data_IF_216115752861
#
_entry.id   IF_216115752861
#
_cell.length_a   1.000
_cell.length_b   1.000
_cell.length_c   1.000
_cell.angle_alpha   90.00
_cell.angle_beta   90.00
_cell.angle_gamma   90.00
#
_symmetry.space_group_name_H-M   'P 1'
#
loop_
_entity.id
_entity.type
_entity.pdbx_description
1 polymer ?
#
# COMPACT_ATOMS: atom_id res chain seq x y z
N UNK A 1 6.82 11.03 5.64
CA UNK A 1 7.27 12.27 6.39
C UNK A 1 6.24 13.57 5.74
N UNK A 2 5.77 13.52 4.52
CA UNK A 2 5.12 14.89 3.95
C UNK A 2 3.28 14.64 4.44
N UNK A 3 3.04 13.13 3.80
CA UNK A 3 1.50 13.05 4.33
C UNK A 3 1.42 13.05 6.67
N UNK A 4 1.97 12.63 6.75
CA UNK A 4 2.51 12.44 8.55
C UNK A 4 2.42 14.19 8.91
N UNK A 5 3.32 15.02 8.31
CA UNK A 5 3.66 15.97 8.68
C UNK A 5 2.14 16.74 8.06
N UNK A 6 1.43 16.48 7.15
CA UNK A 6 0.62 17.39 6.55
C UNK A 6 -0.31 16.89 7.75
N UNK A 7 -0.57 15.69 8.11
CA UNK A 7 -1.51 15.33 8.73
C UNK A 7 -1.38 15.88 10.65
N UNK A 8 -0.24 15.71 10.72
CA UNK A 8 0.42 15.92 11.81
C UNK A 8 0.21 17.68 12.47
N UNK A 9 0.87 18.35 10.80
CA UNK A 9 0.35 19.97 10.77
C UNK A 9 -1.16 19.90 10.42
N UNK A 10 -1.78 19.84 9.52
CA UNK A 10 -3.08 19.21 10.40
C UNK A 10 -3.87 19.11 11.26
N UNK A 11 -3.43 18.26 12.04
CA UNK A 11 -3.81 17.97 13.45
C UNK A 11 -3.48 18.31 14.52
N UNK A 12 -2.64 19.52 14.27
CA UNK A 12 -1.73 20.56 15.13
C UNK A 12 -2.42 22.10 14.88
N UNK A 13 -2.90 22.34 13.83
CA UNK A 13 -3.84 22.96 12.73
C UNK A 13 -5.22 23.01 13.50
N UNK A 14 -5.25 21.91 14.33
CA UNK A 14 -6.91 21.81 14.71
C UNK A 14 -7.19 22.44 16.17
N UNK A 15 -5.91 22.17 16.21
CA UNK A 15 -5.83 23.83 17.78
C UNK A 15 -5.95 24.71 17.56
N UNK A 16 -5.69 25.23 15.79
CA UNK A 16 -5.27 26.94 15.57
C UNK A 16 -6.80 27.51 15.24
N UNK A 17 -7.06 26.46 14.12
CA UNK A 17 -8.53 27.15 13.01
C UNK A 17 -9.89 25.96 14.00
N UNK A 18 -11.06 26.66 14.12
CA UNK A 18 -11.69 26.16 14.72
C UNK A 18 -12.85 26.84 13.16
N UNK A 19 -13.32 26.62 12.45
CA UNK A 19 -14.33 26.44 11.08
C UNK A 19 -15.50 25.63 11.32
N UNK A 20 -16.53 26.87 11.80
CA UNK A 20 -17.78 26.23 11.54
C UNK A 20 -17.71 25.38 10.32
N UNK A 21 -19.15 24.93 10.15
CA UNK A 21 -18.78 23.70 8.92
C UNK A 21 -19.26 24.21 7.56
N UNK A 22 -19.66 25.46 7.18
CA UNK A 22 -19.62 26.06 6.28
C UNK A 22 -18.88 26.53 5.33
N UNK A 23 -17.53 26.81 6.78
CA UNK A 23 -15.84 27.51 6.39
C UNK A 23 -15.65 25.53 6.48
N UNK A 24 -15.99 24.69 6.83
CA UNK A 24 -14.75 23.41 6.66
C UNK A 24 -15.55 22.87 5.36
N UNK A 25 -16.64 23.16 4.78
CA UNK A 25 -16.85 22.70 3.60
C UNK A 25 -15.91 23.51 2.51
N UNK A 26 -16.15 24.85 2.69
CA UNK A 26 -15.62 25.72 1.73
C UNK A 26 -14.03 25.87 1.55
N UNK A 27 -13.25 25.75 2.88
CA UNK A 27 -11.79 25.62 3.20
C UNK A 27 -11.05 24.28 2.82
N UNK A 28 -11.88 22.78 3.37
CA UNK A 28 -11.37 22.05 3.33
C UNK A 28 -11.95 21.00 2.09
N UNK A 29 -13.26 20.91 2.52
CA UNK A 29 -13.84 19.56 1.37
C UNK A 29 -13.68 19.87 0.19
N UNK A 30 -14.40 21.68 -0.09
CA UNK A 30 -14.12 22.08 -1.93
C UNK A 30 -12.82 21.72 -2.35
N UNK A 31 -12.04 22.25 -1.98
CA UNK A 31 -10.42 22.54 -2.00
C UNK A 31 -10.15 21.29 -2.61
N UNK A 32 -9.95 20.08 -1.45
CA UNK A 32 -9.48 18.78 -1.73
C UNK A 32 -10.51 17.98 -3.02
N UNK A 33 -11.79 18.07 -3.22
CA UNK A 33 -12.88 17.19 -4.19
C UNK A 33 -11.92 18.38 -5.49
N UNK A 34 -11.51 19.11 -5.65
CA UNK A 34 -10.97 19.68 -6.61
C UNK A 34 -10.06 19.27 -7.27
N UNK A 35 -8.71 19.50 -5.68
CA UNK A 35 -7.66 18.64 -6.22
C UNK A 35 -7.58 17.06 -6.75
N UNK A 36 -8.96 16.27 -6.80
CA UNK A 36 -8.87 15.04 -7.30
C UNK A 36 -9.83 15.22 -8.26
N UNK A 37 -9.68 16.44 -9.09
CA UNK A 37 -10.48 16.46 -10.55
C UNK A 37 -12.44 16.73 -10.75
N UNK A 38 -12.46 16.64 -9.51
CA UNK A 38 -13.91 17.15 -9.20
C UNK A 38 -14.45 18.69 -9.76
N UNK A 39 -15.39 18.58 -10.71
CA UNK A 39 -15.75 20.34 -10.75
C UNK A 39 -16.70 20.68 -9.58
N UNK A 40 -15.99 21.51 -8.72
CA UNK A 40 -16.72 22.01 -7.87
C UNK A 40 -16.54 23.46 -7.71
N UNK A 41 -17.92 24.22 -8.02
CA UNK A 41 -18.53 25.80 -8.03
C UNK A 41 -17.26 26.12 -6.92
N UNK A 42 -17.14 27.89 -7.04
CA UNK A 42 -16.24 28.61 -5.93
C UNK A 42 -16.87 29.01 -5.23
N UNK A 43 -18.93 29.33 -5.10
CA UNK A 43 -19.29 29.49 -4.42
C UNK A 43 -20.37 28.45 -4.04
N UNK A 44 -21.08 28.56 -3.60
CA UNK A 44 -22.63 27.71 -2.73
C UNK A 44 -23.65 26.99 -4.19
N UNK A 45 -23.09 27.61 -5.49
CA UNK A 45 -23.78 26.66 -6.72
C UNK A 45 -23.54 25.37 -6.77
N UNK A 46 -24.64 24.65 -7.33
CA UNK A 46 -23.86 23.06 -7.99
C UNK A 46 -23.71 23.07 -8.88
N UNK A 47 -22.47 22.53 -9.83
CA UNK A 47 -22.14 21.61 -10.96
C UNK A 47 -22.81 20.55 -11.40
N UNK A 48 -22.59 19.97 -12.98
CA UNK A 48 -23.15 18.88 -13.46
C UNK A 48 -22.64 17.93 -12.25
N UNK A 49 -21.53 17.73 -12.27
CA UNK A 49 -20.88 16.64 -11.16
C UNK A 49 -20.91 16.78 -9.28
N UNK A 50 -21.12 17.99 -8.61
CA UNK A 50 -21.24 17.87 -7.71
C UNK A 50 -22.80 18.82 -7.35
N UNK A 51 -23.54 18.49 -6.41
CA UNK A 51 -24.64 19.10 -5.76
C UNK A 51 -24.05 19.19 -4.26
N UNK A 52 -24.39 21.20 -4.10
CA UNK A 52 -24.53 21.29 -2.66
C UNK A 52 -25.84 21.72 -2.23
N UNK A 53 -25.91 21.09 -0.71
CA UNK A 53 -27.11 21.51 -0.13
C UNK A 53 -28.54 20.64 -1.21
N UNK A 54 -27.60 19.43 -1.40
CA UNK A 54 -28.94 18.82 -2.02
C UNK A 54 -30.00 18.28 -1.44
N UNK A 55 -31.01 18.72 -1.86
CA UNK A 55 -32.75 17.94 -0.98
C UNK A 55 -32.78 16.90 -1.19
N UNK A 56 -33.14 16.33 -0.01
CA UNK A 56 -33.70 14.85 -0.33
C UNK A 56 -34.65 14.40 0.52
N UNK A 57 -36.10 13.42 0.33
CA UNK A 57 -36.81 13.32 0.89
C UNK A 57 -36.53 11.95 1.40
N UNK A 58 -37.95 11.80 2.34
CA UNK A 58 -37.86 10.85 3.07
C UNK A 58 -37.04 10.75 4.18
N UNK A 59 -36.76 11.54 5.01
CA UNK A 59 -35.76 11.85 6.12
C UNK A 59 -37.00 11.71 7.17
N UNK A 60 -36.13 10.97 8.52
CA UNK A 60 -37.15 11.08 9.91
C UNK A 60 -36.39 12.27 10.23
N UNK A 61 -37.58 13.33 9.73
CA UNK A 61 -37.64 14.98 10.17
C UNK A 61 -38.97 15.45 10.18
N UNK A 62 -39.86 16.14 11.13
CA UNK A 62 -41.01 16.80 10.83
C UNK A 62 -41.55 17.02 9.05
N UNK A 63 -40.49 17.41 8.67
CA UNK A 63 -40.86 18.17 6.92
C UNK A 63 -41.33 16.96 5.70
N UNK A 64 -40.35 15.42 6.30
CA UNK A 64 -39.72 14.49 6.00
C UNK A 64 -38.43 15.04 4.84
N UNK A 65 -38.23 16.03 4.76
CA UNK A 65 -37.24 16.54 3.89
C UNK A 65 -36.03 16.64 4.93
N UNK A 66 -34.82 16.34 3.99
CA UNK A 66 -33.60 16.48 4.46
C UNK A 66 -32.36 17.26 3.63
N UNK A 67 -31.08 17.63 3.77
CA UNK A 67 -30.17 18.24 3.24
C UNK A 67 -28.92 17.80 3.32
N UNK A 68 -28.30 16.92 1.95
CA UNK A 68 -26.95 16.44 2.31
C UNK A 68 -26.07 17.25 1.78
N UNK A 69 -24.80 17.51 2.10
CA UNK A 69 -23.69 18.51 2.20
C UNK A 69 -23.14 18.51 0.80
N UNK A 70 -23.27 17.44 0.41
CA UNK A 70 -22.69 17.23 -1.22
C UNK A 70 -22.89 15.95 -1.67
N UNK A 71 -23.65 15.81 -2.89
CA UNK A 71 -23.67 14.64 -3.55
C UNK A 71 -22.81 14.65 -4.84
N UNK A 72 -22.26 13.44 -5.23
CA UNK A 72 -21.13 13.33 -6.32
C UNK A 72 -21.69 12.73 -7.71
N UNK A 73 -22.19 13.32 -8.15
CA UNK A 73 -23.06 12.40 -9.64
C UNK A 73 -21.51 11.62 -10.80
N UNK A 74 -22.16 10.50 -11.15
CA UNK A 74 -22.06 10.31 -12.22
C UNK A 74 -22.44 11.01 -13.56
N UNK A 75 -21.86 10.48 -15.21
CA UNK A 75 -22.08 11.09 -16.58
C UNK A 75 -23.77 10.64 -16.54
N UNK A 76 -23.91 9.35 -15.81
CA UNK A 76 -25.63 8.55 -16.18
C UNK A 76 -26.67 9.58 -15.36
N UNK A 77 -26.18 10.72 -14.68
CA UNK A 77 -26.95 10.92 -13.58
C UNK A 77 -27.41 10.59 -11.82
N UNK A 78 -26.68 9.45 -12.15
CA UNK A 78 -26.57 8.31 -10.78
C UNK A 78 -25.84 8.92 -9.67
N UNK A 79 -25.81 8.95 -8.39
CA UNK A 79 -25.10 9.39 -7.50
C UNK A 79 -23.81 8.43 -7.43
N UNK A 80 -22.55 8.84 -7.33
CA UNK A 80 -21.63 8.03 -6.79
C UNK A 80 -21.71 8.14 -5.25
N UNK A 81 -21.62 9.19 -4.76
CA UNK A 81 -21.13 9.37 -3.12
C UNK A 81 -21.86 10.47 -2.77
N UNK A 82 -22.04 10.44 -1.42
CA UNK A 82 -22.79 11.53 -0.48
C UNK A 82 -21.61 12.05 0.58
N UNK A 83 -21.78 12.75 0.74
CA UNK A 83 -20.98 13.69 1.74
C UNK A 83 -21.28 14.21 3.24
N UNK A 84 -21.08 14.28 3.89
CA UNK A 84 -21.89 14.83 5.19
C UNK A 84 -20.61 15.51 6.01
N UNK A 85 -20.56 16.85 6.15
CA UNK A 85 -19.54 17.26 7.04
C UNK A 85 -20.27 17.57 8.03
N UNK A 86 -19.13 17.47 9.18
CA UNK A 86 -18.92 18.56 10.17
C UNK A 86 -17.94 19.77 10.56
N UNK A 87 -18.10 20.68 11.82
CA UNK A 87 -17.60 21.51 12.14
C UNK A 87 -16.33 20.57 12.42
N UNK A 88 -14.89 21.67 12.38
CA UNK A 88 -13.26 20.71 12.79
C UNK A 88 -13.16 20.35 14.10
N UNK A 89 -14.16 21.37 14.95
CA UNK A 89 -13.86 20.13 16.04
C UNK A 89 -14.87 19.64 16.55
N UNK A 90 -15.88 19.02 15.77
CA UNK A 90 -16.53 17.62 16.56
C UNK A 90 -15.45 16.48 15.75
N UNK A 91 -16.70 15.50 16.07
CA UNK A 91 -16.09 14.15 15.74
C UNK A 91 -17.07 13.82 14.23
N UNK A 92 -15.94 13.39 13.32
CA UNK A 92 -16.18 13.16 11.94
C UNK A 92 -17.72 12.16 12.31
N UNK A 93 -17.31 11.16 13.50
CA UNK A 93 -18.67 9.96 13.55
C UNK A 93 -20.03 10.51 13.88
N UNK A 94 -20.04 11.41 14.37
CA UNK A 94 -21.68 12.44 14.28
C UNK A 94 -22.03 12.93 13.21
N UNK A 95 -21.89 12.80 12.26
CA UNK A 95 -22.56 12.41 11.02
C UNK A 95 -22.37 11.11 10.11
N UNK A 96 -22.11 10.43 10.86
CA UNK A 96 -22.36 8.73 9.78
C UNK A 96 -24.06 8.44 9.58
N UNK A 97 -24.37 8.58 10.88
CA UNK A 97 -26.05 8.29 10.87
C UNK A 97 -26.73 9.13 10.00
N UNK A 98 -26.96 9.93 9.64
CA UNK A 98 -27.03 11.20 8.87
C UNK A 98 -26.37 10.93 7.54
N UNK A 99 -25.41 10.37 7.50
CA UNK A 99 -24.90 10.03 5.71
C UNK A 99 -25.66 9.17 5.15
N UNK A 100 -25.71 8.27 6.34
CA UNK A 100 -26.50 6.60 5.50
C UNK A 100 -27.99 7.04 5.09
N UNK A 101 -28.65 7.83 6.12
CA UNK A 101 -30.03 8.08 5.79
C UNK A 101 -30.07 8.86 4.30
N UNK A 102 -29.26 9.68 4.55
CA UNK A 102 -28.96 10.38 2.61
C UNK A 102 -28.85 9.78 1.81
N UNK A 103 -28.11 8.37 2.00
CA UNK A 103 -27.75 7.38 0.83
C UNK A 103 -28.95 6.37 0.91
N UNK A 104 -29.45 6.29 1.72
CA UNK A 104 -30.71 5.48 1.40
C UNK A 104 -31.93 6.27 0.95
N UNK A 105 -32.09 7.46 0.98
CA UNK A 105 -32.73 8.11 0.72
C UNK A 105 -32.85 8.05 -1.22
N UNK A 106 -31.28 8.39 -1.38
CA UNK A 106 -30.79 8.77 -3.06
C UNK A 106 -31.40 7.22 -3.29
N UNK A 107 -31.00 6.28 -2.73
CA UNK A 107 -31.01 4.85 -3.58
C UNK A 107 -32.50 4.44 -4.01
N UNK A 108 -33.02 5.23 -2.89
CA UNK A 108 -34.63 4.58 -3.24
C UNK A 108 -35.21 5.96 -4.44
N UNK A 109 -34.85 6.85 -4.74
CA UNK A 109 -34.80 7.62 -5.61
C UNK A 109 -34.33 7.18 -6.87
N UNK A 110 -33.31 6.75 -6.97
CA UNK A 110 -32.45 6.94 -8.21
C UNK A 110 -32.03 5.29 -8.47
N UNK A 111 -32.24 4.47 -7.54
CA UNK A 111 -32.03 2.71 -7.85
C UNK A 111 -30.07 2.65 -7.60
N UNK A 112 -29.37 3.47 -7.19
CA UNK A 112 -28.23 3.56 -7.21
C UNK A 112 -27.84 3.92 -5.88
N UNK A 113 -27.76 2.88 -4.61
CA UNK A 113 -26.69 3.38 -3.54
C UNK A 113 -25.69 4.19 -3.72
N UNK A 114 -25.14 4.85 -3.55
CA UNK A 114 -23.71 5.90 -3.20
C UNK A 114 -23.13 5.51 -1.66
N UNK A 115 -21.78 5.49 -2.33
CA UNK A 115 -21.13 5.69 -1.48
C UNK A 115 -20.74 6.84 -0.79
N UNK A 116 -20.82 6.37 0.81
CA UNK A 116 -21.12 6.99 1.96
C UNK A 116 -19.30 7.90 2.36
N UNK A 117 -19.36 8.98 2.63
CA UNK A 117 -18.15 10.32 2.95
C UNK A 117 -18.94 10.51 4.24
N UNK A 118 -18.24 10.89 4.90
CA UNK A 118 -18.42 11.69 6.06
C UNK A 118 -17.42 12.26 7.31
N UNK A 119 -17.23 13.56 7.18
CA UNK A 119 -15.88 14.42 7.42
C UNK A 119 -16.53 15.15 8.95
N UNK A 120 -14.81 15.70 9.33
CA UNK A 120 -14.95 16.86 9.63
C UNK A 120 -13.74 17.75 9.42
N UNK A 121 -13.58 18.14 8.10
CA UNK A 121 -12.34 18.41 7.04
C UNK A 121 -11.29 18.11 7.51
N UNK A 122 -10.90 17.49 8.82
CA UNK A 122 -9.61 16.93 8.86
C UNK A 122 -9.20 14.97 8.82
N UNK A 123 -10.27 14.56 9.42
CA UNK A 123 -10.63 13.14 9.18
C UNK A 123 -11.67 12.29 8.23
N UNK A 124 -11.56 11.54 7.55
CA UNK A 124 -11.93 11.74 6.20
C UNK A 124 -12.73 10.16 6.58
N UNK A 125 -13.96 9.67 6.41
CA UNK A 125 -14.13 8.00 6.64
C UNK A 125 -14.80 7.75 5.25
N UNK A 126 -14.06 6.88 4.57
CA UNK A 126 -15.36 6.07 3.82
C UNK A 126 -15.89 5.07 4.44
N UNK A 127 -17.50 4.62 4.05
CA UNK A 127 -17.84 3.69 4.22
C UNK A 127 -18.98 3.37 2.70
N UNK A 128 -18.47 1.92 2.06
CA UNK A 128 -19.17 1.30 1.05
C UNK A 128 -19.90 -0.12 1.91
N UNK A 129 -20.71 0.59 2.43
CA UNK A 129 -22.25 -0.55 3.29
C UNK A 129 -23.23 -1.49 2.19
N UNK A 130 -22.87 -1.01 1.22
CA UNK A 130 -23.38 -1.96 0.09
C UNK A 130 -22.59 -3.63 -0.13
N UNK A 131 -21.13 -3.08 0.04
CA UNK A 131 -20.36 -4.28 0.37
C UNK A 131 -19.99 -4.84 1.54
N UNK A 132 -20.77 -4.06 2.37
CA UNK A 132 -20.63 -5.08 3.89
C UNK A 132 -19.20 -4.68 4.75
N UNK A 133 -18.80 -3.72 3.86
CA UNK A 133 -17.46 -2.91 4.68
C UNK A 133 -17.70 -2.34 5.91
N UNK A 134 -17.02 -2.32 6.91
CA UNK A 134 -16.67 -1.21 8.05
C UNK A 134 -16.31 0.06 7.41
N UNK A 135 -16.85 0.87 8.26
CA UNK A 135 -16.50 2.78 8.00
C UNK A 135 -15.18 2.31 8.28
N UNK A 136 -14.32 3.16 7.62
CA UNK A 136 -12.64 3.59 7.79
C UNK A 136 -12.29 5.08 7.50
N UNK A 137 -11.08 5.36 7.80
CA UNK A 137 -10.21 6.61 7.88
C UNK A 137 -9.73 6.27 6.36
N UNK A 138 -9.50 7.45 5.84
CA UNK A 138 -8.87 7.68 4.37
C UNK A 138 -8.15 8.78 4.61
N UNK A 139 -7.02 9.28 3.47
CA UNK A 139 -6.86 10.10 3.33
C UNK A 139 -6.84 11.41 2.93
N UNK A 140 -7.78 11.09 1.62
CA UNK A 140 -8.32 12.26 0.78
C UNK A 140 -10.02 11.81 -0.01
N UNK A 141 -10.78 12.27 -1.11
CA UNK A 141 -11.29 11.74 -1.41
C UNK A 141 -10.85 10.94 -2.89
N UNK A 142 -12.07 10.29 -3.53
CA UNK A 142 -11.50 9.68 -4.40
C UNK A 142 -12.03 10.01 -5.82
N UNK A 143 -11.23 9.99 -6.67
CA UNK A 143 -11.77 10.91 -8.11
C UNK A 143 -12.70 9.92 -8.81
N UNK A 144 -13.38 10.43 -10.00
CA UNK A 144 -14.57 10.10 -10.29
C UNK A 144 -14.31 8.65 -11.06
N UNK A 145 -13.33 8.53 -11.75
CA UNK A 145 -13.15 7.43 -12.09
C UNK A 145 -13.25 6.20 -10.96
N UNK A 146 -12.24 6.61 -10.30
CA UNK A 146 -12.43 5.62 -8.96
C UNK A 146 -13.49 5.25 -8.15
N UNK A 147 -14.48 6.07 -8.35
CA UNK A 147 -16.13 5.95 -7.44
C UNK A 147 -16.51 4.73 -7.89
N UNK A 148 -17.04 5.16 -9.80
CA UNK A 148 -17.55 4.67 -10.58
C UNK A 148 -16.88 3.16 -10.92
N UNK A 149 -15.72 2.72 -10.72
CA UNK A 149 -14.82 1.75 -10.37
C UNK A 149 -16.03 0.57 -9.22
N UNK A 150 -15.52 1.43 -8.18
CA UNK A 150 -16.00 1.12 -6.99
C UNK A 150 -17.64 0.92 -7.03
N UNK A 151 -18.61 1.54 -7.52
CA UNK A 151 -19.64 1.11 -7.84
C UNK A 151 -19.97 -0.23 -8.52
N UNK A 152 -19.17 0.03 -10.09
CA UNK A 152 -19.48 -1.23 -10.85
C UNK A 152 -18.65 -2.61 -10.09
N UNK A 153 -17.91 -2.59 -9.43
CA UNK A 153 -17.29 -3.92 -8.45
C UNK A 153 -18.44 -4.62 -7.78
N UNK A 154 -19.53 -3.84 -7.06
CA UNK A 154 -21.00 -4.35 -6.61
C UNK A 154 -21.75 -5.26 -7.72
N UNK A 155 -21.06 -5.12 -8.87
CA UNK A 155 -22.55 -5.80 -10.12
C UNK A 155 -21.00 -7.04 -10.53
N UNK A 156 -20.22 -6.84 -10.36
CA UNK A 156 -18.80 -7.45 -11.54
C UNK A 156 -18.34 -9.10 -10.84
N UNK A 157 -17.92 -8.54 -9.36
CA UNK A 157 -17.37 -9.08 -8.42
C UNK A 157 -17.40 -10.55 -8.09
N UNK A 158 -16.96 -11.49 -8.77
CA UNK A 158 -17.36 -13.04 -8.37
C UNK A 158 -16.40 -13.27 -7.30
N UNK A 159 -17.08 -14.46 -6.59
CA UNK A 159 -16.29 -15.15 -5.31
C UNK A 159 -14.91 -15.70 -5.73
N UNK A 160 -13.86 -15.16 -4.54
CA UNK A 160 -12.70 -15.66 -5.14
C UNK A 160 -12.21 -16.90 -5.17
N UNK A 161 -13.12 -17.61 -4.02
CA UNK A 161 -12.76 -19.33 -3.85
C UNK A 161 -13.33 -20.21 -4.86
N UNK A 162 -14.29 -18.99 -6.15
CA UNK A 162 -14.91 -20.28 -6.98
C UNK A 162 -14.33 -19.73 -8.39
N UNK A 163 -12.98 -18.71 -8.72
CA UNK A 163 -11.98 -18.11 -9.77
C UNK A 163 -10.73 -19.17 -9.63
N UNK A 164 -10.75 -19.54 -10.78
CA UNK A 164 -9.66 -20.58 -10.51
C UNK A 164 -8.20 -19.49 -10.72
N UNK A 165 -7.24 -20.51 -9.77
CA UNK A 165 -5.55 -20.09 -9.67
C UNK A 165 -5.22 -20.21 -10.83
N UNK A 166 -4.30 -19.72 -11.65
CA UNK A 166 -3.60 -19.87 -12.80
C UNK A 166 -2.37 -20.84 -12.77
N UNK A 167 -2.69 -22.03 -12.65
CA UNK A 167 -1.70 -22.86 -12.15
C UNK A 167 -0.11 -23.14 -12.99
N UNK A 168 -0.45 -22.36 -14.45
CA UNK A 168 1.11 -22.12 -15.49
C UNK A 168 2.02 -21.00 -14.48
N UNK A 169 1.19 -20.38 -14.00
CA UNK A 169 1.92 -19.09 -13.31
C UNK A 169 2.34 -20.07 -11.39
N UNK A 170 1.50 -19.91 -11.29
CA UNK A 170 1.55 -21.25 -9.57
C UNK A 170 1.20 -21.92 -8.97
N UNK A 171 1.69 -23.23 -9.76
CA UNK A 171 1.12 -24.39 -9.41
C UNK A 171 1.60 -25.02 -8.57
N UNK A 172 2.86 -24.96 -7.27
CA UNK A 172 2.90 -25.70 -6.68
C UNK A 172 2.05 -25.45 -5.35
N UNK A 173 1.45 -26.77 -4.61
CA UNK A 173 0.48 -26.42 -3.64
C UNK A 173 0.71 -25.76 -2.41
N UNK A 174 1.66 -25.58 -2.07
CA UNK A 174 2.19 -24.35 -1.04
C UNK A 174 2.18 -22.79 -2.14
N UNK A 175 2.33 -22.14 -3.00
CA UNK A 175 1.58 -21.06 -4.20
C UNK A 175 -0.24 -21.40 -3.93
N UNK A 176 -0.48 -21.89 -4.27
CA UNK A 176 -1.75 -22.42 -4.40
C UNK A 176 -2.62 -22.08 -3.06
N UNK A 177 -1.54 -22.43 -2.00
CA UNK A 177 -2.45 -22.34 -0.62
C UNK A 177 -2.63 -21.38 0.12
N UNK A 178 -1.37 -20.41 -0.70
CA UNK A 178 -0.87 -19.14 -0.27
C UNK A 178 -2.13 -18.23 -0.85
N UNK A 179 -2.24 -18.31 -1.87
CA UNK A 179 -3.47 -17.45 -2.47
C UNK A 179 -4.68 -17.49 -1.76
N UNK A 180 -5.07 -19.24 -1.66
CA UNK A 180 -6.12 -19.49 -1.47
C UNK A 180 -6.53 -18.55 -0.15
N UNK A 181 -5.46 -18.99 1.02
CA UNK A 181 -5.48 -18.00 2.13
C UNK A 181 -5.72 -16.26 2.52
N UNK A 182 -5.35 -16.10 0.96
CA UNK A 182 -5.15 -14.38 1.02
C UNK A 182 -6.70 -14.46 0.68
N UNK A 183 -7.39 -15.34 -0.45
CA UNK A 183 -8.56 -14.72 -1.52
C UNK A 183 -9.79 -15.00 0.32
N UNK A 184 -9.75 -15.96 0.72
CA UNK A 184 -10.56 -16.51 2.12
C UNK A 184 -10.61 -14.77 3.44
N UNK A 185 -9.20 -14.62 3.08
CA UNK A 185 -9.01 -13.25 3.96
C UNK A 185 -10.10 -12.23 3.55
N UNK A 186 -9.56 -12.00 2.69
CA UNK A 186 -10.30 -10.87 1.46
C UNK A 186 -11.75 -11.10 1.70
N UNK A 187 -12.54 -12.16 0.99
CA UNK A 187 -13.62 -12.56 1.89
C UNK A 187 -14.47 -12.55 2.56
N UNK A 188 -13.67 -12.35 3.53
CA UNK A 188 -13.99 -12.34 5.10
C UNK A 188 -13.71 -10.79 5.33
N UNK A 189 -13.52 -9.51 4.67
CA UNK A 189 -13.73 -8.51 4.37
C UNK A 189 -12.55 -8.05 5.14
N UNK A 190 -11.22 -8.55 5.52
CA UNK A 190 -10.53 -8.14 5.65
C UNK A 190 -9.82 -7.50 4.27
N UNK A 191 -8.78 -6.46 4.58
CA UNK A 191 -8.21 -5.87 3.43
C UNK A 191 -6.50 -6.01 3.54
N UNK A 192 -5.89 -6.52 4.27
CA UNK A 192 -4.21 -6.96 4.31
C UNK A 192 -4.26 -8.28 4.56
N UNK A 193 -3.24 -8.83 4.45
CA UNK A 193 -2.66 -9.98 4.05
C UNK A 193 -0.82 -10.30 4.16
N UNK A 194 -0.56 -11.13 5.10
CA UNK A 194 1.16 -11.25 4.90
C UNK A 194 1.47 -12.46 4.40
N UNK A 195 2.55 -12.66 3.49
CA UNK A 195 2.72 -13.92 3.37
C UNK A 195 4.55 -14.18 3.96
N UNK A 196 4.50 -14.77 4.31
CA UNK A 196 6.25 -15.35 4.68
C UNK A 196 6.53 -16.46 3.88
N UNK A 197 7.61 -16.67 2.93
CA UNK A 197 8.14 -17.33 2.11
C UNK A 197 9.45 -17.33 1.36
N UNK A 198 10.38 -18.62 1.70
CA UNK A 198 11.42 -18.16 1.44
C UNK A 198 12.26 -18.31 0.50
N UNK A 199 13.21 -17.64 -0.15
CA UNK A 199 13.79 -17.06 -0.93
C UNK A 199 13.71 -18.28 -1.76
N UNK A 200 13.66 -18.35 -3.77
CA UNK A 200 13.59 -19.11 -4.11
C UNK A 200 12.32 -19.86 -4.33
N UNK A 201 11.56 -19.86 -3.98
CA UNK A 201 10.20 -20.43 -3.80
C UNK A 201 8.90 -19.99 -4.92
N UNK A 202 9.72 -18.75 -5.25
CA UNK A 202 8.24 -17.72 -6.48
C UNK A 202 7.66 -17.13 -6.14
N UNK A 203 7.88 -16.31 -4.94
CA UNK A 203 6.78 -15.12 -4.82
C UNK A 203 6.20 -14.32 -5.98
N UNK A 204 7.75 -14.11 -6.29
CA UNK A 204 6.80 -13.45 -7.83
C UNK A 204 5.68 -13.93 -8.39
N UNK A 205 5.85 -15.18 -8.31
CA UNK A 205 5.02 -16.23 -9.45
C UNK A 205 3.53 -15.84 -8.44
N UNK A 206 3.80 -16.25 -7.18
CA UNK A 206 2.30 -16.10 -5.72
C UNK A 206 1.50 -14.97 -6.48
N UNK A 207 2.30 -13.73 -6.57
CA UNK A 207 1.81 -12.65 -6.69
C UNK A 207 1.40 -12.10 -8.64
N UNK A 208 1.92 -12.35 -8.93
CA UNK A 208 1.14 -12.36 -10.07
C UNK A 208 -0.23 -13.34 -10.44
N UNK A 209 0.26 -14.74 -10.11
CA UNK A 209 -1.14 -15.37 -10.06
C UNK A 209 -2.35 -14.74 -8.95
N UNK A 210 -1.94 -14.23 -8.30
CA UNK A 210 -2.75 -13.34 -6.81
C UNK A 210 -3.35 -12.25 -8.10
N UNK A 211 -2.70 -11.86 -8.64
CA UNK A 211 -3.31 -10.36 -9.23
C UNK A 211 -3.93 -10.61 -10.45
N UNK A 212 -3.60 -11.85 -11.17
CA UNK A 212 -4.55 -12.41 -12.40
C UNK A 212 -6.18 -12.87 -11.35
N UNK A 213 -5.91 -13.49 -10.48
CA UNK A 213 -7.11 -13.71 -9.87
C UNK A 213 -8.14 -12.32 -9.35
N UNK A 214 -7.42 -11.85 -8.84
CA UNK A 214 -8.44 -10.64 -8.62
C UNK A 214 -8.91 -9.87 -9.38
N UNK A 215 -7.96 -9.66 -10.94
CA UNK A 215 -8.29 -9.23 -11.77
C UNK A 215 -9.30 -9.49 -12.64
N UNK A 216 -9.23 -11.15 -13.02
CA UNK A 216 -10.22 -11.46 -13.30
C UNK A 216 -11.72 -11.74 -12.57
N UNK A 217 -11.57 -12.40 -11.02
CA UNK A 217 -12.64 -11.51 -10.53
C UNK A 217 -13.06 -10.70 -10.31
N UNK A 218 -13.02 -9.53 -10.99
CA UNK A 218 -13.49 -7.95 -10.74
C UNK A 218 -13.04 -7.48 -9.72
N UNK A 219 -12.40 -7.98 -8.71
CA UNK A 219 -11.85 -7.44 -7.23
C UNK A 219 -11.20 -6.44 -7.39
N UNK A 220 -10.35 -5.92 -8.63
CA UNK A 220 -9.03 -4.71 -8.99
C UNK A 220 -9.21 -4.75 -10.36
N UNK A 221 -9.07 -3.31 -10.53
CA UNK A 221 -9.05 -2.65 -12.12
C UNK A 221 -7.50 -2.22 -11.86
N UNK A 222 -6.59 -1.76 -10.48
CA UNK A 222 -5.26 -1.42 -11.08
C UNK A 222 -4.86 -2.09 -9.94
N UNK A 223 -3.46 -2.20 -10.29
CA UNK A 223 -2.33 -3.14 -8.84
C UNK A 223 -1.56 -2.14 -8.75
N UNK A 224 -0.87 -2.37 -8.18
CA UNK A 224 0.69 -1.39 -7.69
C UNK A 224 1.30 -2.61 -6.84
N UNK A 225 2.53 -2.96 -7.63
CA UNK A 225 3.29 -3.81 -7.12
C UNK A 225 4.87 -3.07 -7.28
N UNK A 226 5.16 -3.02 -5.00
CA UNK A 226 6.07 -2.38 -4.96
C UNK A 226 7.29 -3.27 -4.83
N UNK A 227 8.71 -2.98 -3.98
CA UNK A 227 9.64 -3.98 -4.72
C UNK A 227 11.00 -2.76 -4.04
N UNK A 228 12.17 -3.69 -3.37
CA UNK A 228 12.81 -2.49 -2.83
C UNK A 228 14.10 -1.76 -4.01
N UNK A 229 14.49 -2.71 -5.04
CA UNK A 229 15.98 -2.36 -5.63
C UNK A 229 15.49 -2.13 -7.25
N UNK A 230 16.19 -1.62 -8.21
CA UNK A 230 15.86 -1.38 -9.27
C UNK A 230 15.63 -2.71 -10.82
N UNK A 231 16.82 -3.78 -10.07
CA UNK A 231 17.03 -5.34 -10.28
C UNK A 231 15.67 -5.48 -10.02
N UNK A 232 15.06 -6.31 -9.38
CA UNK A 232 13.53 -6.43 -8.54
C UNK A 232 12.74 -5.91 -9.69
N UNK A 233 12.59 -4.65 -9.84
CA UNK A 233 11.57 -4.22 -10.30
C UNK A 233 11.69 -4.55 -11.76
N UNK A 234 12.61 -4.37 -12.81
CA UNK A 234 13.29 -5.05 -13.50
C UNK A 234 12.71 -6.60 -14.01
N UNK A 235 13.27 -7.97 -12.77
CA UNK A 235 12.74 -8.95 -12.80
C UNK A 235 11.25 -9.13 -12.52
N UNK A 236 10.76 -8.10 -12.15
CA UNK A 236 9.01 -8.26 -12.15
C UNK A 236 8.52 -7.79 -13.04
N UNK A 237 8.49 -6.94 -14.08
CA UNK A 237 8.01 -6.31 -15.37
C UNK A 237 8.15 -7.28 -16.14
N UNK A 238 9.38 -7.97 -16.38
CA UNK A 238 10.00 -9.08 -17.14
C UNK A 238 8.96 -10.57 -16.97
N UNK A 239 8.62 -10.40 -15.91
CA UNK A 239 7.70 -12.12 -15.07
C UNK A 239 6.19 -11.52 -15.40
N UNK A 240 5.96 -10.15 -15.29
CA UNK A 240 4.71 -10.01 -15.25
C UNK A 240 3.76 -9.97 -16.72
N UNK A 241 5.28 -9.11 -17.78
CA UNK A 241 4.86 -9.53 -19.10
C UNK A 241 4.82 -10.58 -19.72
N UNK A 242 5.36 -11.74 -19.14
CA UNK A 242 5.67 -12.93 -19.27
C UNK A 242 4.24 -13.82 -19.23
N UNK A 243 3.76 -13.50 -18.00
CA UNK A 243 2.50 -13.88 -17.63
C UNK A 243 1.36 -13.60 -17.62
N UNK A 244 1.35 -12.21 -17.89
CA UNK A 244 -0.32 -11.42 -18.36
C UNK A 244 -0.27 -10.96 -19.50
N UNK A 245 -1.35 -10.58 -20.00
CA UNK A 245 -1.32 -9.51 -21.16
C UNK A 245 -1.76 -8.35 -21.04
N UNK A 246 -1.73 -7.73 -19.56
CA UNK A 246 -2.27 -6.45 -19.20
C UNK A 246 -1.38 -5.60 -18.94
N UNK A 247 -1.92 -4.30 -19.73
CA UNK A 247 -1.15 -3.01 -19.85
C UNK A 247 -0.22 -2.86 -18.57
N UNK A 248 0.95 -2.49 -18.85
CA UNK A 248 1.84 -3.10 -17.68
C UNK A 248 2.68 -0.89 -17.31
N UNK A 249 2.57 -0.50 -16.79
CA UNK A 249 3.83 0.73 -16.50
C UNK A 249 4.88 0.34 -15.57
N UNK A 250 6.06 0.54 -16.29
CA UNK A 250 7.12 0.06 -15.09
C UNK A 250 7.61 1.75 -14.75
N UNK A 251 7.29 2.08 -13.92
CA UNK A 251 8.02 3.43 -13.13
C UNK A 251 9.00 4.00 -13.32
N UNK A 252 10.08 4.91 -13.82
CA UNK A 252 11.10 5.68 -14.44
C UNK A 252 11.53 4.32 -15.69
N UNK A 253 10.87 3.50 -16.30
CA UNK A 253 11.25 3.41 -17.24
C UNK A 253 10.24 2.96 -18.64
N UNK A 254 8.99 3.14 -17.98
CA UNK A 254 7.91 3.37 -19.10
C UNK A 254 7.55 4.93 -19.70
N UNK A 255 7.32 4.83 -20.90
CA UNK A 255 6.96 6.51 -21.46
C UNK A 255 5.62 6.60 -20.22
N UNK A 256 5.33 8.28 -20.40
CA UNK A 256 4.54 8.33 -18.86
C UNK A 256 2.93 8.67 -19.81
N UNK A 257 2.96 8.34 -20.92
CA UNK A 257 1.82 8.00 -21.74
C UNK A 257 0.71 6.53 -21.15
N UNK A 258 1.42 5.83 -20.96
CA UNK A 258 1.46 4.42 -20.44
C UNK A 258 0.65 4.57 -19.57
N UNK A 259 0.87 5.50 -18.16
CA UNK A 259 0.60 5.51 -17.04
C UNK A 259 -0.63 5.11 -16.68
N UNK A 260 -1.58 6.23 -17.51
CA UNK A 260 -3.36 5.93 -18.01
C UNK A 260 -4.14 5.23 -18.09
N UNK A 261 -3.16 4.43 -18.90
CA UNK A 261 -3.61 3.19 -19.62
C UNK A 261 -3.65 1.63 -18.52
N UNK A 262 -2.87 1.96 -17.56
CA UNK A 262 -1.77 0.77 -17.04
C UNK A 262 -2.98 -0.29 -15.96
N UNK A 263 -2.82 -0.92 -16.32
CA UNK A 263 -3.70 -1.90 -14.96
C UNK A 263 -2.73 -2.22 -13.72
N UNK A 264 -1.22 -2.44 -14.51
CA UNK A 264 -0.37 -2.52 -13.68
C UNK A 264 0.39 -1.47 -13.48
N UNK A 265 0.86 -1.41 -12.37
CA UNK A 265 2.36 -0.27 -11.92
C UNK A 265 3.18 -1.03 -10.90
N UNK A 266 4.70 -1.20 -11.56
CA UNK A 266 5.11 -1.30 -10.84
C UNK A 266 6.38 -0.29 -10.73
N UNK A 267 6.54 -0.34 -9.44
CA UNK A 267 7.84 0.70 -8.79
C UNK A 267 8.62 0.30 -7.69
N UNK A 268 9.56 1.02 -7.26
CA UNK A 268 10.42 0.51 -6.36
C UNK A 268 9.64 1.78 -5.19
N UNK A 269 10.03 1.53 -3.82
CA UNK A 269 9.44 2.07 -2.45
C UNK A 269 10.06 3.84 -3.23
N UNK A 270 11.31 3.81 -3.36
CA UNK A 270 11.86 5.12 -3.34
C UNK A 270 11.27 5.79 -4.30
N UNK A 271 11.25 5.25 -5.50
CA UNK A 271 10.23 6.05 -6.74
C UNK A 271 8.97 6.22 -6.95
N UNK A 272 7.93 5.43 -5.67
CA UNK A 272 6.59 5.97 -5.47
C UNK A 272 6.47 7.08 -4.73
N UNK A 273 7.35 6.61 -3.17
CA UNK A 273 6.96 7.82 -2.41
C UNK A 273 7.16 9.35 -3.05
N UNK A 274 8.13 9.58 -4.16
CA UNK A 274 8.26 10.42 -4.38
C UNK A 274 6.90 11.86 -4.82
N UNK A 275 6.11 10.28 -5.77
CA UNK A 275 5.09 10.81 -6.63
C UNK A 275 3.55 10.13 -6.56
N UNK A 276 3.36 9.64 -5.29
CA UNK A 276 2.17 8.82 -5.29
C UNK A 276 0.91 9.64 -4.67
N UNK A 277 0.86 10.61 -4.52
CA UNK A 277 0.30 12.40 -4.44
C UNK A 277 -0.40 12.42 -5.73
N UNK A 278 0.72 12.07 -7.20
CA UNK A 278 -0.09 12.09 -8.57
C UNK A 278 -1.04 11.26 -8.35
N UNK A 279 -1.71 10.37 -8.00
CA UNK A 279 -2.57 9.47 -7.75
C UNK A 279 -3.42 9.49 -6.78
N UNK A 280 -5.14 9.47 -7.10
CA UNK A 280 -6.02 9.45 -5.46
C UNK A 280 -5.64 7.92 -4.58
N UNK A 281 -6.66 8.74 -3.29
CA UNK A 281 -6.25 7.59 -2.49
C UNK A 281 -7.02 6.12 -3.46
N UNK A 282 -7.66 6.43 -3.98
CA UNK A 282 -8.37 5.04 -4.23
C UNK A 282 -8.30 4.20 -5.75
N UNK A 283 -6.63 5.52 -6.30
CA UNK A 283 -6.29 4.56 -7.67
C UNK A 283 -6.08 3.18 -7.67
N UNK A 284 -5.36 2.65 -7.10
CA UNK A 284 -4.77 1.21 -6.51
C UNK A 284 -6.17 0.16 -5.72
N UNK A 285 -6.44 -0.43 -6.05
CA UNK A 285 -7.37 -1.60 -5.79
C UNK A 285 -6.61 -2.71 -4.52
N UNK A 286 -5.54 -3.06 -5.27
CA UNK A 286 -3.93 -4.32 -4.75
C UNK A 286 -3.04 -3.56 -4.55
N UNK A 287 -2.36 -3.37 -3.55
CA UNK A 287 -0.93 -3.27 -3.94
C UNK A 287 -0.23 -4.15 -2.96
N UNK A 288 0.90 -4.97 -3.96
CA UNK A 288 1.54 -6.12 -3.63
C UNK A 288 3.02 -5.74 -3.08
N UNK A 289 3.40 -5.77 -1.79
CA UNK A 289 4.51 -5.18 -0.97
C UNK A 289 5.48 -6.32 -1.08
N UNK A 290 6.76 -6.39 -2.06
CA UNK A 290 7.67 -7.18 -2.00
C UNK A 290 8.70 -6.98 -1.31
N UNK A 291 9.57 -7.84 -0.31
CA UNK A 291 10.37 -7.77 0.24
C UNK A 291 9.95 -6.96 1.73
N UNK A 292 8.99 -6.96 2.36
CA UNK A 292 7.99 -6.07 3.08
C UNK A 292 8.57 -6.34 4.60
N UNK A 293 9.67 -6.31 4.98
CA UNK A 293 10.51 -6.41 6.06
C UNK A 293 10.37 -4.68 6.80
N UNK A 294 10.82 -4.75 8.17
CA UNK A 294 10.67 -3.60 9.43
C UNK A 294 11.64 -2.65 8.34
N UNK A 295 12.15 -2.42 7.64
CA UNK A 295 12.72 -1.23 6.67
C UNK A 295 11.92 -0.40 6.03
N UNK A 296 11.14 -1.19 5.43
CA UNK A 296 9.93 -0.50 4.51
C UNK A 296 9.01 -0.06 5.12
N UNK A 297 8.59 -0.74 6.43
CA UNK A 297 7.55 0.32 7.00
C UNK A 297 7.84 1.51 7.63
N UNK A 298 9.34 1.49 7.86
CA UNK A 298 9.53 2.94 8.73
C UNK A 298 9.95 4.17 7.95
N UNK A 299 10.23 3.65 6.13
CA UNK A 299 10.49 4.56 5.66
C UNK A 299 9.47 4.70 4.59
N UNK A 300 8.20 3.91 4.41
CA UNK A 300 7.76 3.89 3.35
C UNK A 300 5.96 3.32 3.46
N UNK A 301 5.98 3.21 4.95
CA UNK A 301 4.72 3.07 5.40
C UNK A 301 3.73 4.09 5.21
N UNK A 302 4.13 5.24 4.73
CA UNK A 302 2.89 6.76 4.01
C UNK A 302 1.94 5.61 2.96
N UNK A 303 3.15 5.17 2.13
CA UNK A 303 2.38 4.23 0.51
C UNK A 303 1.16 3.56 1.04
N UNK A 304 1.58 2.67 2.12
CA UNK A 304 0.56 1.62 2.65
C UNK A 304 -0.63 2.91 3.61
N UNK A 305 -0.78 3.80 3.99
CA UNK A 305 -1.71 4.62 4.63
C UNK A 305 -2.65 5.29 3.70
N UNK A 306 -1.15 6.23 2.64
CA UNK A 306 -2.46 6.53 1.62
C UNK A 306 -3.28 6.12 0.72
N UNK A 307 -2.78 5.28 0.02
CA UNK A 307 -3.97 4.34 -0.80
C UNK A 307 -5.00 3.15 0.14
N UNK A 308 -5.80 3.46 -0.13
CA UNK A 308 -7.24 2.65 0.49
C UNK A 308 -7.36 1.69 -0.65
N UNK A 309 -6.27 0.41 -0.56
CA UNK A 309 -6.16 -0.44 -1.23
C UNK A 309 -6.37 -1.78 -0.42
N UNK A 310 -6.90 -2.71 -1.02
CA UNK A 310 -6.33 -4.12 -0.86
C UNK A 310 -5.05 -4.27 -0.57
N UNK A 311 -3.75 -4.99 0.80
CA UNK A 311 -2.75 -4.93 0.56
C UNK A 311 -2.21 -5.97 1.14
N UNK A 312 -1.44 -6.99 0.60
CA UNK A 312 -0.13 -7.90 0.49
C UNK A 312 0.57 -7.84 0.86
N UNK A 313 1.57 -7.85 1.56
CA UNK A 313 3.33 -8.15 2.13
C UNK A 313 3.73 -9.68 1.94
N UNK A 314 4.48 -9.49 0.94
CA UNK A 314 5.58 -10.75 0.76
C UNK A 314 7.12 -10.51 1.55
N UNK A 315 7.51 -11.34 2.02
CA UNK A 315 8.72 -11.34 2.94
C UNK A 315 9.28 -12.66 2.99
N UNK A 316 10.52 -13.26 2.58
CA UNK A 316 11.57 -13.89 2.96
C UNK A 316 11.90 -14.28 4.84
N UNK A 317 11.72 -13.13 5.23
CA UNK A 317 12.30 -12.74 6.73
C UNK A 317 11.41 -14.00 7.66
N UNK A 318 12.09 -14.88 8.17
CA UNK A 318 11.54 -15.98 8.82
C UNK A 318 10.28 -15.34 9.88
N UNK A 319 9.87 -16.21 10.40
CA UNK A 319 8.58 -15.91 10.61
C UNK A 319 8.69 -15.21 12.66
N UNK A 320 10.29 -15.69 13.24
CA UNK A 320 10.32 -15.48 14.20
C UNK A 320 11.11 -13.99 14.41
N UNK A 321 11.64 -13.47 13.05
CA UNK A 321 12.25 -12.64 12.88
C UNK A 321 11.40 -11.11 12.67
N UNK A 322 10.16 -11.49 12.39
CA UNK A 322 9.17 -10.55 11.60
C UNK A 322 8.88 -9.32 13.15
N UNK A 323 8.92 -8.13 12.60
CA UNK A 323 8.83 -7.37 13.86
C UNK A 323 6.99 -7.13 14.25
N UNK A 324 6.78 -6.77 15.24
CA UNK A 324 5.39 -6.21 15.47
C UNK A 324 4.64 -5.66 14.36
N UNK A 325 5.42 -4.22 14.01
CA UNK A 325 5.03 -3.28 13.35
C UNK A 325 4.55 -3.81 11.71
N UNK A 326 5.70 -5.16 11.35
CA UNK A 326 5.26 -5.67 9.80
C UNK A 326 3.82 -6.31 9.84
N UNK A 327 3.78 -7.06 11.24
CA UNK A 327 2.26 -8.03 10.93
C UNK A 327 1.23 -7.03 11.19
N UNK A 328 1.33 -6.19 12.26
CA UNK A 328 0.44 -4.61 12.23
C UNK A 328 0.08 -4.15 11.24
N UNK A 329 1.06 -3.92 10.02
CA UNK A 329 1.32 -3.06 8.56
C UNK A 329 -0.09 -4.20 8.17
N UNK A 330 0.12 -5.13 7.92
CA UNK A 330 -0.68 -6.62 6.79
C UNK A 330 -1.76 -7.05 7.86
N UNK A 331 -2.38 -6.86 9.32
CA UNK A 331 -3.44 -6.97 9.31
C UNK A 331 -3.16 -8.04 10.25
N UNK A 332 -1.96 -8.14 10.41
CA UNK A 332 -1.66 -10.14 11.34
C UNK A 332 -1.47 -9.49 12.70
N UNK A 333 -1.78 -10.89 13.69
CA UNK A 333 -0.82 -11.21 14.63
C UNK A 333 -0.17 -11.44 14.45
N UNK A 334 0.82 -11.10 15.69
CA UNK A 334 2.07 -11.14 15.88
C UNK A 334 2.50 -12.53 15.80
N UNK A 335 3.44 -12.68 14.44
CA UNK A 335 4.22 -14.24 14.23
C UNK A 335 3.31 -15.26 13.93
N UNK A 336 2.00 -14.33 13.37
CA UNK A 336 0.72 -15.41 12.69
C UNK A 336 0.62 -14.78 11.23
N UNK A 337 1.37 -14.89 10.49
CA UNK A 337 1.02 -14.10 8.81
C UNK A 337 -0.33 -15.29 8.61
N UNK A 338 -0.50 -14.39 7.27
CA UNK A 338 -1.46 -15.23 6.38
C UNK A 338 -1.29 -16.66 5.81
N UNK A 339 -0.33 -16.82 5.61
CA UNK A 339 0.81 -17.75 4.49
C UNK A 339 1.81 -18.18 5.47
N UNK A 340 2.54 -19.60 5.55
CA UNK A 340 3.73 -19.67 5.92
C UNK A 340 4.42 -20.85 5.31
N UNK A 341 5.22 -20.29 4.56
CA UNK A 341 6.29 -21.55 3.81
C UNK A 341 7.78 -21.11 4.29
N UNK A 342 8.58 -21.90 5.25
CA UNK A 342 9.49 -21.63 5.64
C UNK A 342 10.81 -22.38 4.55
N UNK A 343 12.35 -22.30 5.31
CA UNK A 343 12.90 -22.75 4.23
C UNK A 343 13.12 -23.84 4.03
N UNK A 344 13.10 -24.61 5.67
CA UNK A 344 13.10 -25.78 6.20
C UNK A 344 12.04 -27.01 5.15
N UNK A 345 10.69 -26.84 5.47
CA UNK A 345 9.83 -27.23 4.81
C UNK A 345 9.45 -27.14 3.32
N UNK A 346 10.45 -26.25 2.61
CA UNK A 346 11.10 -25.85 1.31
C UNK A 346 11.88 -26.88 1.39
N UNK A 347 13.18 -27.54 1.61
CA UNK A 347 13.80 -28.51 1.50
C UNK A 347 13.35 -29.98 1.99
N UNK A 348 13.01 -29.68 2.69
CA UNK A 348 11.70 -31.28 2.83
C UNK A 348 11.22 -31.82 1.96
N UNK A 349 10.33 -30.74 1.19
CA UNK A 349 9.20 -31.11 -0.20
C UNK A 349 9.93 -31.68 -0.77
N UNK A 350 11.31 -30.97 -0.94
CA UNK A 350 12.39 -31.07 -2.37
C UNK A 350 12.24 -29.92 -3.60
N UNK A 351 11.27 -28.90 -3.01
CA UNK A 351 11.62 -27.31 -3.86
C UNK A 351 12.40 -26.39 -3.71
N UNK A 352 12.98 -26.90 -2.77
CA UNK A 352 14.23 -26.29 -2.84
C UNK A 352 15.76 -27.37 -2.49
N UNK A 353 16.41 -27.06 -2.74
CA UNK A 353 18.05 -28.54 -2.36
C UNK A 353 18.54 -27.57 -1.01
N UNK A 354 19.04 -28.47 -0.15
CA UNK A 354 19.74 -28.25 0.63
C UNK A 354 20.91 -27.53 0.46
N UNK A 355 21.65 -26.40 1.62
CA UNK A 355 22.53 -25.66 1.41
C UNK A 355 23.72 -26.23 2.19
N UNK A 356 24.86 -25.92 1.63
CA UNK A 356 25.99 -25.77 2.84
C UNK A 356 26.89 -24.65 3.33
N UNK A 357 26.65 -24.25 4.42
CA UNK A 357 27.31 -23.21 4.76
C UNK A 357 29.20 -23.33 5.01
N UNK A 358 29.48 -22.43 4.52
CA UNK A 358 31.20 -22.37 4.35
C UNK A 358 31.37 -21.39 5.05
N UNK A 359 32.15 -21.03 6.13
CA UNK A 359 32.23 -19.61 6.82
C UNK A 359 33.94 -19.52 6.30
N UNK A 360 34.34 -18.69 5.56
CA UNK A 360 35.73 -18.36 5.37
C UNK A 360 35.83 -17.25 6.26
N UNK A 361 36.78 -17.64 7.44
CA UNK A 361 37.36 -16.83 8.17
C UNK A 361 38.76 -16.16 8.19
N UNK A 362 39.30 -14.89 7.67
CA UNK A 362 40.57 -14.41 7.44
C UNK A 362 41.07 -14.34 8.85
N UNK A 363 42.31 -14.54 8.85
CA UNK A 363 43.29 -14.00 10.62
C UNK A 363 42.60 -12.92 10.93
N UNK A 364 42.52 -11.67 10.50
CA UNK A 364 42.45 -10.11 10.67
C UNK A 364 40.88 -10.61 10.96
N UNK A 365 39.98 -10.91 10.61
CA UNK A 365 38.45 -11.22 11.15
C UNK A 365 38.76 -12.11 12.54
N UNK A 366 39.03 -13.09 12.43
CA UNK A 366 39.54 -13.43 13.55
C UNK A 366 40.32 -13.27 15.14
N UNK A 367 41.54 -12.44 14.51
CA UNK A 367 42.63 -12.59 15.78
C UNK A 367 42.75 -10.41 16.10
N UNK A 368 41.87 -9.77 14.88
CA UNK A 368 42.05 -8.48 14.92
C UNK A 368 43.28 -8.08 13.90
N UNK A 369 43.58 -6.83 13.97
CA UNK A 369 45.13 -6.24 13.14
C UNK A 369 45.56 -5.46 14.83
N UNK A 370 46.75 -5.97 15.02
CA UNK A 370 47.44 -5.37 15.81
C UNK A 370 49.00 -5.13 15.15
N UNK A 371 49.86 -3.70 15.35
CA UNK A 371 50.31 -2.76 15.15
C UNK A 371 51.81 -3.94 14.88
N UNK A 372 51.52 -4.45 16.69
CA UNK A 372 53.39 -5.32 16.66
C UNK A 372 53.10 -6.32 15.22
N UNK A 373 52.27 -6.83 14.76
CA UNK A 373 52.10 -8.43 13.53
C UNK A 373 52.22 -7.70 12.38
N UNK A 374 52.08 -6.63 11.83
CA UNK A 374 52.32 -5.87 10.40
C UNK A 374 54.06 -6.68 10.25
N UNK A 375 54.04 -6.54 8.82
CA UNK A 375 55.09 -6.73 8.25
C UNK A 375 55.74 -5.56 7.81
N UNK A 376 57.19 -5.45 7.68
CA UNK A 376 57.97 -4.16 7.28
C UNK A 376 57.27 -3.80 6.23
N UNK A 377 56.85 -4.12 5.05
CA UNK A 377 55.93 -3.87 3.96
C UNK A 377 54.90 -3.19 3.98
N UNK A 378 54.16 -3.59 4.76
CA UNK A 378 52.98 -3.19 5.10
C UNK A 378 52.57 -2.26 5.61
N UNK A 379 53.81 -1.83 6.83
CA UNK A 379 54.29 -0.70 7.72
C UNK A 379 54.54 0.56 7.07
N UNK A 380 55.17 0.23 5.49
CA UNK A 380 55.99 1.04 4.55
C UNK A 380 54.65 1.44 3.58
N UNK A 381 53.85 0.93 3.28
CA UNK A 381 52.54 0.79 2.29
C UNK A 381 51.74 1.71 3.30
N UNK A 382 51.20 1.58 4.56
CA UNK A 382 50.73 2.52 5.33
C UNK A 382 51.38 3.75 5.92
N UNK A 383 52.74 3.86 6.10
CA UNK A 383 53.02 5.58 5.74
C UNK A 383 53.60 6.13 4.70
N UNK A 384 53.11 5.32 3.70
CA UNK A 384 52.96 6.14 2.31
C UNK A 384 51.93 6.35 1.86
N UNK A 385 50.82 6.11 2.36
CA UNK A 385 49.56 6.50 2.50
C UNK A 385 48.92 7.12 3.70
N UNK A 386 49.94 7.96 4.33
CA UNK A 386 49.94 9.02 5.74
C UNK A 386 49.34 8.32 6.48
N UNK A 387 49.25 6.96 6.99
CA UNK A 387 48.71 6.25 8.12
C UNK A 387 49.94 5.86 8.87
N UNK A 388 49.68 6.31 10.22
CA UNK A 388 50.79 5.70 11.49
C UNK A 388 50.21 4.55 11.82
N UNK A 389 51.09 3.39 11.52
CA UNK A 389 51.23 1.87 11.91
C UNK A 389 50.34 2.04 13.25
N UNK A 390 51.23 2.70 14.06
CA UNK A 390 51.27 2.49 15.67
C UNK A 390 49.54 2.72 15.77
N UNK A 391 48.77 3.54 15.36
CA UNK A 391 47.22 3.59 15.47
C UNK A 391 46.54 2.54 15.38
N UNK A 392 47.08 1.85 14.49
CA UNK A 392 46.19 0.52 14.28
C UNK A 392 46.02 -0.88 15.36
N UNK A 393 45.49 -0.58 16.11
CA UNK A 393 45.00 -1.51 16.84
C UNK A 393 43.50 -1.95 17.35
N UNK A 394 42.98 -2.54 16.99
CA UNK A 394 42.09 -3.11 15.91
C UNK A 394 41.70 -4.84 16.48
N UNK A 395 40.29 -5.23 17.77
CA UNK A 395 40.04 -5.87 17.83
C UNK A 395 39.11 -6.63 16.75
N UNK A 396 38.86 -8.16 16.36
CA UNK A 396 37.94 -8.75 15.49
C UNK A 396 36.58 -7.79 15.61
N UNK A 397 36.12 -7.56 16.42
CA UNK A 397 34.80 -6.72 16.15
C UNK A 397 34.86 -5.23 15.47
N UNK A 398 36.01 -4.85 15.56
CA UNK A 398 36.13 -3.31 15.08
C UNK A 398 36.39 -3.00 13.22
N UNK A 399 36.89 -4.41 13.26
CA UNK A 399 37.97 -4.71 11.58
C UNK A 399 36.82 -4.47 10.64
N UNK A 400 35.93 -4.67 10.71
CA UNK A 400 34.51 -4.64 9.52
C UNK A 400 34.10 -3.54 9.73
N UNK A 401 34.16 -2.79 10.64
CA UNK A 401 33.57 -1.11 10.82
C UNK A 401 34.50 -0.04 10.53
N UNK A 402 35.71 -0.31 11.05
CA UNK A 402 36.75 0.33 10.84
C UNK A 402 37.89 0.58 9.42
N UNK A 403 37.95 -0.64 9.07
CA UNK A 403 38.61 -0.74 7.98
C UNK A 403 38.26 -1.66 6.61
N UNK A 404 38.38 -1.10 5.70
CA UNK A 404 37.99 -1.89 4.03
C UNK A 404 38.73 -2.90 3.67
N UNK A 405 38.81 -3.41 3.73
CA UNK A 405 39.78 -4.67 3.31
C UNK A 405 39.30 -5.57 2.20
N UNK A 406 39.92 -4.95 0.98
CA UNK A 406 39.70 -5.71 -0.75
C UNK A 406 39.76 -7.21 -0.49
N UNK A 407 40.83 -7.80 0.19
CA UNK A 407 41.19 -9.06 0.41
C UNK A 407 39.49 -10.58 1.19
N UNK A 408 39.34 -9.69 1.85
CA UNK A 408 38.43 -9.74 2.83
C UNK A 408 37.30 -9.85 2.01
N UNK A 409 36.38 -8.89 1.15
CA UNK A 409 35.37 -8.42 0.36
C UNK A 409 35.64 -9.68 -0.48
N UNK A 410 36.65 -9.67 -1.44
CA UNK A 410 37.01 -10.96 -2.91
C UNK A 410 36.96 -12.22 -2.49
N UNK A 411 37.19 -12.61 -1.19
CA UNK A 411 36.83 -13.72 -0.31
C UNK A 411 35.05 -14.02 0.10
N UNK A 412 34.86 -12.89 -0.06
CA UNK A 412 33.17 -13.03 0.28
C UNK A 412 31.94 -13.25 -1.17
N UNK A 413 32.82 -12.58 -1.72
CA UNK A 413 32.13 -12.71 -3.18
C UNK A 413 32.29 -13.95 -4.06
#
# INVERSE_FOLDING_TARGET
VKADKIRTNTLSLKSSFDFNEAETRKRLIDAELRSEGWDVALDNESTEQVSKEYEVDGQPTTTGKGRCDYVLWDDNGKPLAVIEAKRTRKDANAGREQAKLYADALEASTGQRPVIFYTNGYEIYIWDDAQGYAPRLIFGYYSKDSLQYLILQREIKKDLNSTPIDTKVAGRLYQMESISRICERFSDKHRKALIVQATGTGKTRVSIALAKRLLDAGWAKRILFLCDRKELRKQAGNAFNEHTKEPLFIKGKSKKELASKARIVIATYPGMIQNYEEYDVGHFDLIVADESHRSIYNKYGELFKYFDALQVGLTATPVEMISRSTSQLFGCDYKMPTANYPLEQAIEEKNLVPFKVVTHTTQFLRDGIKASELTDEQIAELEDQGIDPNTLDFDAKQVDKAIFNKDTNRAII
#
